data_IF_931416364870
#
_entry.id   IF_931416364870
#
_cell.length_a   1.000
_cell.length_b   1.000
_cell.length_c   1.000
_cell.angle_alpha   90.00
_cell.angle_beta   90.00
_cell.angle_gamma   90.00
#
_symmetry.space_group_name_H-M   'P 1'
#
loop_
_entity.id
_entity.type
_entity.pdbx_description
1 polymer ?
#
# COMPACT_ATOMS: atom_id res chain seq x y z
N UNK A 1 -0.29 -13.78 14.99
CA UNK A 1 0.57 -14.17 15.90
C UNK A 1 1.47 -12.69 15.45
N UNK A 2 2.56 -12.69 16.76
CA UNK A 2 3.86 -12.05 16.67
C UNK A 2 4.74 -12.32 15.33
N UNK A 3 4.90 -13.37 15.19
CA UNK A 3 5.87 -13.60 14.11
C UNK A 3 5.87 -13.02 12.56
N UNK A 4 4.48 -13.14 12.30
CA UNK A 4 4.23 -12.57 11.19
C UNK A 4 4.68 -11.45 10.77
N UNK A 5 4.70 -10.25 11.22
CA UNK A 5 5.30 -8.58 11.13
C UNK A 5 6.28 -9.06 11.17
N UNK A 6 7.38 -9.71 12.01
CA UNK A 6 8.48 -9.85 11.85
C UNK A 6 9.24 -10.78 10.68
N UNK A 7 8.47 -11.71 10.13
CA UNK A 7 8.64 -12.60 9.13
C UNK A 7 8.54 -11.67 8.04
N UNK A 8 7.58 -10.83 7.63
CA UNK A 8 7.30 -9.77 6.42
C UNK A 8 8.55 -8.85 6.25
N UNK A 9 8.89 -8.04 8.02
CA UNK A 9 10.32 -7.25 7.83
C UNK A 9 11.36 -8.23 7.10
N UNK A 10 11.67 -8.98 7.35
CA UNK A 10 13.06 -10.00 7.04
C UNK A 10 12.68 -10.27 5.69
N UNK A 11 11.81 -10.72 5.23
CA UNK A 11 11.50 -11.05 4.05
C UNK A 11 11.67 -9.56 2.76
N UNK A 12 11.10 -8.52 3.20
CA UNK A 12 10.90 -6.98 2.54
C UNK A 12 12.60 -6.97 2.35
N UNK A 13 13.82 -7.06 3.30
CA UNK A 13 15.28 -7.03 2.83
C UNK A 13 15.60 -7.79 2.31
N UNK A 14 15.43 -9.10 1.84
CA UNK A 14 15.97 -10.18 0.70
C UNK A 14 15.23 -9.44 -0.71
N UNK A 15 14.25 -8.81 -1.05
CA UNK A 15 13.74 -8.04 -2.39
C UNK A 15 14.29 -8.08 -3.47
N UNK A 16 14.83 -8.48 -4.35
CA UNK A 16 15.81 -8.29 -5.39
C UNK A 16 15.02 -7.28 -6.57
N UNK A 17 15.08 -6.12 -6.57
CA UNK A 17 14.88 -5.60 -7.55
C UNK A 17 15.66 -6.08 -9.63
N UNK A 18 14.04 -5.92 -10.07
CA UNK A 18 14.47 -6.42 -11.36
C UNK A 18 13.68 -5.13 -12.41
N UNK A 19 14.42 -4.95 -13.82
CA UNK A 19 14.14 -4.57 -14.81
C UNK A 19 13.18 -4.57 -15.40
N UNK A 20 11.61 -4.54 -16.07
CA UNK A 20 11.24 -5.23 -16.81
C UNK A 20 10.08 -4.06 -17.72
N UNK A 21 9.85 -4.20 -18.80
CA UNK A 21 9.21 -3.58 -19.82
C UNK A 21 8.24 -4.58 -20.96
N UNK A 22 7.11 -4.05 -20.42
CA UNK A 22 5.62 -4.47 -21.26
C UNK A 22 4.66 -3.80 -20.90
N UNK A 23 3.37 -4.84 -21.58
CA UNK A 23 1.96 -4.25 -21.57
C UNK A 23 1.35 -4.10 -20.23
N UNK A 24 1.08 -3.36 -19.60
CA UNK A 24 0.48 -2.99 -17.94
C UNK A 24 -0.32 -3.89 -17.43
N UNK A 25 -1.11 -4.61 -18.12
CA UNK A 25 -2.33 -5.71 -18.30
C UNK A 25 -1.24 -7.00 -18.27
N UNK A 26 0.01 -6.84 -18.58
CA UNK A 26 0.66 -8.40 -18.21
C UNK A 26 1.89 -8.01 -16.83
N UNK A 27 1.81 -6.68 -16.96
CA UNK A 27 2.81 -7.00 -15.22
C UNK A 27 2.32 -6.62 -14.52
N UNK A 28 0.72 -6.18 -14.52
CA UNK A 28 0.28 -5.57 -13.26
C UNK A 28 -0.96 -6.67 -12.72
N UNK A 29 -1.27 -7.20 -14.20
CA UNK A 29 -2.43 -8.84 -13.55
C UNK A 29 -1.99 -9.87 -13.31
N UNK A 30 -2.53 -10.43 -11.95
CA UNK A 30 -2.03 -11.80 -11.36
C UNK A 30 -3.24 -11.95 -10.98
N UNK A 31 -3.23 -13.19 -11.26
CA UNK A 31 -3.90 -14.15 -10.17
C UNK A 31 -3.98 -14.06 -8.90
N UNK A 32 -5.24 -13.63 -7.78
CA UNK A 32 -4.96 -13.57 -6.71
C UNK A 32 -5.77 -15.15 -5.88
N UNK A 33 -5.15 -15.99 -5.23
CA UNK A 33 -5.49 -17.14 -4.68
C UNK A 33 -5.90 -16.56 -3.04
N UNK A 34 -5.13 -16.16 -2.13
CA UNK A 34 -5.65 -15.46 -0.36
C UNK A 34 -7.45 -14.33 -0.88
N UNK A 35 -7.92 -15.04 0.17
CA UNK A 35 -8.89 -14.35 -0.08
C UNK A 35 -8.70 -13.61 1.59
N UNK A 36 -8.85 -11.94 1.63
CA UNK A 36 -8.98 -11.42 2.43
C UNK A 36 -10.39 -10.14 1.85
N UNK A 37 -10.38 -9.09 3.41
CA UNK A 37 -11.25 -7.76 2.90
C UNK A 37 -10.18 -6.51 3.12
N UNK A 38 -10.00 -6.20 2.28
CA UNK A 38 -9.08 -4.55 2.01
C UNK A 38 -9.94 -3.35 1.86
N UNK A 39 -9.83 -2.22 2.30
CA UNK A 39 -9.85 -0.86 1.90
C UNK A 39 -9.03 0.19 1.86
N UNK A 40 -8.90 0.94 0.31
CA UNK A 40 -7.96 1.49 0.02
C UNK A 40 -8.52 3.40 -0.10
N UNK A 41 -7.56 3.95 0.49
CA UNK A 41 -7.69 5.48 0.43
C UNK A 41 -6.66 6.76 -0.09
N UNK A 42 -7.42 7.28 -1.30
CA UNK A 42 -6.61 7.89 -1.87
C UNK A 42 -6.74 9.28 -0.91
N UNK A 43 -5.58 9.89 -0.29
CA UNK A 43 -5.33 11.33 0.58
C UNK A 43 -4.37 11.87 -0.23
N UNK A 44 -4.29 13.12 0.05
CA UNK A 44 -3.55 14.05 -0.51
C UNK A 44 -1.79 13.87 0.41
N UNK A 45 -0.71 14.14 -0.45
CA UNK A 45 0.45 13.21 -0.36
C UNK A 45 0.89 13.79 0.95
N UNK A 46 0.66 15.60 1.26
CA UNK A 46 1.14 15.82 2.22
C UNK A 46 0.06 15.49 3.63
N UNK A 47 -0.78 14.59 3.61
CA UNK A 47 -1.22 14.24 4.55
C UNK A 47 -1.33 12.69 4.96
N UNK A 48 -0.41 12.05 4.51
CA UNK A 48 0.17 10.45 4.23
C UNK A 48 0.82 10.42 6.19
N UNK A 49 1.60 11.47 6.37
CA UNK A 49 1.85 11.26 7.98
C UNK A 49 1.64 11.21 8.82
N UNK A 50 0.25 12.56 8.93
CA UNK A 50 -0.52 12.15 9.88
C UNK A 50 -1.64 11.32 10.18
N UNK A 51 -2.01 10.88 8.65
CA UNK A 51 -2.72 9.60 8.51
C UNK A 51 -2.44 8.26 8.83
N UNK A 52 -1.16 8.27 9.08
CA UNK A 52 -0.43 6.69 9.27
C UNK A 52 -0.19 7.14 10.67
N UNK A 53 -0.17 8.11 11.07
CA UNK A 53 -0.25 8.26 12.81
C UNK A 53 -1.28 7.77 13.16
N UNK A 54 -2.61 8.82 12.70
CA UNK A 54 -3.52 8.16 13.26
C UNK A 54 -4.15 7.01 13.39
N UNK A 55 -3.99 6.01 12.36
CA UNK A 55 -4.31 4.76 11.89
C UNK A 55 -3.69 3.91 12.80
N UNK A 56 -2.34 3.89 13.32
CA UNK A 56 -1.59 3.47 14.31
C UNK A 56 -2.05 3.34 15.60
N UNK A 57 -2.69 4.88 15.74
CA UNK A 57 -3.54 4.66 17.01
C UNK A 57 -4.71 4.17 16.91
N UNK A 58 -5.49 4.38 16.11
CA UNK A 58 -6.01 3.13 16.03
C UNK A 58 -6.16 1.74 16.30
N UNK A 59 -5.48 1.17 15.72
CA UNK A 59 -5.01 -0.23 15.67
C UNK A 59 -4.77 -0.66 17.08
N UNK A 60 -3.52 0.46 17.60
CA UNK A 60 -3.19 0.22 19.14
C UNK A 60 -4.52 0.15 20.31
N UNK A 61 -5.39 1.42 19.78
CA UNK A 61 -6.19 1.29 20.49
C UNK A 61 -7.31 0.43 20.79
N UNK A 62 -7.63 -0.72 19.60
CA UNK A 62 -8.59 -1.56 19.49
C UNK A 62 -7.65 -3.16 19.40
N UNK A 63 -6.43 -2.36 19.96
CA UNK A 63 -5.61 -4.39 20.33
C UNK A 63 -5.62 -5.34 18.78
N UNK A 64 -5.73 -4.34 17.57
CA UNK A 64 -6.19 -5.24 16.46
C UNK A 64 -4.04 -6.07 15.96
N UNK A 65 -4.90 -7.03 15.17
CA UNK A 65 -2.95 -7.77 15.20
C UNK A 65 -3.69 -8.28 13.60
N UNK A 66 -2.63 -7.44 12.59
CA UNK A 66 -3.08 -7.30 11.25
C UNK A 66 -1.87 -7.84 10.73
N UNK A 67 -2.07 -9.02 10.04
CA UNK A 67 -0.82 -10.51 9.76
C UNK A 67 -0.20 -9.72 8.50
N UNK A 68 -1.34 -8.98 7.68
CA UNK A 68 -0.54 -8.38 6.77
C UNK A 68 0.16 -7.01 6.69
N UNK A 69 0.71 -6.48 5.95
CA UNK A 69 1.61 -5.04 6.03
C UNK A 69 0.60 -4.14 5.67
N UNK A 70 0.19 -3.13 6.21
CA UNK A 70 -0.26 -1.57 5.11
C UNK A 70 0.70 -1.38 4.11
N UNK A 71 -0.10 -0.89 3.16
CA UNK A 71 0.82 -0.78 2.10
C UNK A 71 0.85 0.58 1.64
N UNK A 72 2.07 1.77 1.53
CA UNK A 72 1.45 3.22 1.05
C UNK A 72 2.14 3.37 0.53
N UNK A 73 1.75 3.77 -1.31
CA UNK A 73 2.17 4.19 -2.40
C UNK A 73 1.94 5.58 -2.39
N UNK A 74 2.66 6.19 -3.49
CA UNK A 74 2.77 7.48 -3.63
C UNK A 74 2.72 7.81 -4.98
N UNK A 75 2.48 9.14 -5.94
CA UNK A 75 1.91 8.86 -7.32
C UNK A 75 1.39 10.66 -7.55
N UNK A 76 2.07 11.09 -8.52
CA UNK A 76 2.80 12.31 -9.14
C UNK A 76 1.22 12.45 -9.25
N UNK A 77 1.17 14.07 -9.11
CA UNK A 77 -0.41 14.57 -9.84
C UNK A 77 -0.33 14.23 -11.53
N UNK A 78 -1.60 13.80 -12.32
CA UNK A 78 -1.50 13.84 -13.52
C UNK A 78 -3.18 14.95 -14.16
N UNK A 79 -3.30 14.38 -15.28
CA UNK A 79 -4.09 14.73 -15.95
C UNK A 79 -5.31 13.65 -16.52
N UNK A 80 -5.18 12.57 -15.82
CA UNK A 80 -6.17 11.27 -16.43
C UNK A 80 -7.24 11.35 -16.27
N UNK A 81 -8.31 11.38 -16.45
CA UNK A 81 -9.37 11.19 -16.30
C UNK A 81 -9.85 9.94 -15.98
N UNK A 82 -10.64 9.68 -14.59
CA UNK A 82 -10.49 8.94 -13.27
C UNK A 82 -9.33 8.11 -12.41
N UNK A 83 -8.39 9.26 -12.99
CA UNK A 83 -7.04 8.89 -12.29
C UNK A 83 -7.43 9.23 -10.68
N UNK A 84 -7.45 8.41 -9.66
CA UNK A 84 -7.47 9.03 -8.31
C UNK A 84 -6.10 10.40 -7.72
N UNK A 85 -5.02 10.39 -8.60
CA UNK A 85 -4.28 11.38 -8.78
C UNK A 85 -4.21 12.41 -9.86
N UNK A 86 -5.70 12.71 -10.48
CA UNK A 86 -5.65 14.24 -10.61
C UNK A 86 -5.75 15.25 -10.15
N UNK A 87 -5.15 16.26 -11.06
CA UNK A 87 -4.53 17.62 -10.39
C UNK A 87 -3.90 17.58 -9.07
N UNK A 88 -3.75 16.31 -8.29
CA UNK A 88 -2.84 16.12 -7.40
C UNK A 88 -1.74 14.97 -7.29
N UNK A 89 -0.68 15.47 -6.23
CA UNK A 89 -0.05 14.26 -5.94
C UNK A 89 -0.92 14.07 -4.76
N UNK A 90 -0.62 12.25 -4.77
CA UNK A 90 -1.82 11.64 -3.40
C UNK A 90 -1.25 10.01 -3.54
N UNK A 91 -1.54 9.58 -1.80
CA UNK A 91 -1.11 8.48 -1.03
C UNK A 91 -1.94 7.34 -1.03
N UNK A 92 -1.64 6.47 -1.64
CA UNK A 92 -2.74 5.41 -1.26
C UNK A 92 -2.45 4.10 0.21
#
# INVERSE_FOLDING_TARGET
PGTVPAFNRLASGVAFTRQAADYSHRVFASERRVRFREMEYSVPLEAVAPVMRELDRVIEANGWRISFPIEVRATAADDVWLSTAHGRASSY
#
